data_IF_833381287850
#
_entry.id   IF_833381287850
#
_cell.length_a   1.000
_cell.length_b   1.000
_cell.length_c   1.000
_cell.angle_alpha   90.00
_cell.angle_beta   90.00
_cell.angle_gamma   90.00
#
_symmetry.space_group_name_H-M   'P 1'
#
loop_
_entity.id
_entity.type
_entity.pdbx_description
1 polymer ?
#
# COMPACT_ATOMS: atom_id res chain seq x y z
N UNK A 1 27.61 16.58 -46.88
CA UNK A 1 26.78 15.40 -45.95
C UNK A 1 28.01 14.11 -46.20
N UNK A 2 29.20 13.92 -45.69
CA UNK A 2 29.61 12.76 -45.97
C UNK A 2 29.92 11.76 -44.49
N UNK A 3 29.55 10.87 -44.67
CA UNK A 3 29.52 9.83 -43.49
C UNK A 3 30.94 9.55 -42.91
N UNK A 4 31.56 9.12 -41.71
CA UNK A 4 32.05 8.69 -41.34
C UNK A 4 32.20 6.92 -41.75
N UNK A 5 33.68 6.65 -42.44
CA UNK A 5 33.94 5.23 -42.44
C UNK A 5 34.05 4.26 -41.09
N UNK A 6 33.60 2.78 -41.84
CA UNK A 6 33.85 1.47 -41.19
C UNK A 6 35.08 1.22 -40.33
N UNK A 7 35.35 1.08 -39.46
CA UNK A 7 36.99 0.13 -39.37
C UNK A 7 36.68 -1.48 -39.15
N UNK A 8 37.07 -2.13 -39.61
CA UNK A 8 36.80 -3.14 -39.00
C UNK A 8 37.48 -4.07 -38.37
N UNK A 9 36.96 -5.55 -37.48
CA UNK A 9 37.14 -6.78 -36.65
C UNK A 9 38.74 -7.01 -36.95
N UNK A 10 38.44 -7.75 -35.58
CA UNK A 10 39.58 -8.38 -34.92
C UNK A 10 38.58 -9.49 -34.22
N UNK A 11 38.48 -10.47 -34.68
CA UNK A 11 37.97 -12.08 -34.50
C UNK A 11 39.25 -12.62 -33.71
N UNK A 12 38.88 -13.76 -32.81
CA UNK A 12 40.14 -14.41 -32.23
C UNK A 12 39.27 -15.46 -31.27
N UNK A 13 39.26 -17.22 -32.62
CA UNK A 13 38.78 -18.10 -32.17
C UNK A 13 38.69 -19.11 -30.95
N UNK A 14 37.72 -19.33 -30.25
CA UNK A 14 37.06 -20.78 -30.29
C UNK A 14 38.13 -21.81 -29.87
N UNK A 15 36.85 -22.35 -28.74
CA UNK A 15 37.35 -24.17 -28.18
C UNK A 15 37.06 -23.75 -26.64
N UNK A 16 35.82 -24.41 -26.17
CA UNK A 16 35.42 -26.00 -26.74
C UNK A 16 34.18 -25.93 -25.32
N UNK A 17 32.90 -26.64 -25.79
CA UNK A 17 31.93 -27.12 -25.02
C UNK A 17 32.41 -28.61 -24.62
N UNK A 18 31.93 -29.00 -23.34
CA UNK A 18 30.95 -30.25 -24.02
C UNK A 18 29.60 -30.39 -23.06
N UNK A 19 28.35 -29.93 -24.17
CA UNK A 19 27.20 -30.47 -23.92
C UNK A 19 26.96 -32.01 -22.91
N UNK A 20 25.76 -32.33 -21.69
CA UNK A 20 25.39 -32.85 -20.96
C UNK A 20 25.69 -34.05 -20.28
N UNK A 21 24.71 -34.02 -19.48
CA UNK A 21 24.23 -35.18 -19.12
C UNK A 21 22.94 -35.05 -18.66
N UNK A 22 21.86 -35.58 -18.83
CA UNK A 22 20.61 -36.31 -18.83
C UNK A 22 20.60 -36.80 -18.03
N UNK A 23 19.63 -36.63 -16.76
CA UNK A 23 18.80 -38.16 -16.17
C UNK A 23 17.35 -37.61 -15.86
N UNK A 24 16.54 -38.43 -16.96
CA UNK A 24 15.39 -38.35 -16.26
C UNK A 24 15.16 -39.61 -15.53
N UNK A 25 13.88 -40.14 -14.63
CA UNK A 25 13.56 -41.26 -14.46
C UNK A 25 14.69 -41.90 -13.34
N UNK A 26 14.22 -42.37 -12.14
CA UNK A 26 13.06 -43.22 -11.68
C UNK A 26 12.34 -42.83 -10.76
N UNK A 27 11.19 -43.36 -10.89
CA UNK A 27 10.07 -43.56 -9.80
C UNK A 27 10.59 -44.95 -8.75
N UNK A 28 10.83 -44.56 -7.95
CA UNK A 28 10.85 -45.52 -6.39
C UNK A 28 9.23 -45.63 -6.08
N UNK A 29 8.81 -46.97 -6.98
CA UNK A 29 7.66 -47.49 -5.74
C UNK A 29 8.17 -48.22 -4.93
N UNK A 30 8.15 -47.72 -3.33
CA UNK A 30 7.70 -48.35 -2.36
C UNK A 30 6.45 -49.33 -2.65
N UNK A 31 7.38 -50.57 -2.44
CA UNK A 31 6.52 -52.42 -2.81
C UNK A 31 5.89 -52.24 -1.28
N UNK A 32 4.13 -52.53 -1.31
CA UNK A 32 3.44 -52.98 -0.23
C UNK A 32 4.37 -54.87 0.20
N UNK A 33 5.21 -55.03 1.31
CA UNK A 33 4.19 -56.44 1.50
C UNK A 33 2.51 -56.01 2.37
N UNK A 34 1.70 -56.91 2.31
CA UNK A 34 0.58 -57.65 2.98
C UNK A 34 1.10 -59.22 3.28
N UNK A 35 0.65 -59.57 4.12
CA UNK A 35 -0.94 -59.74 4.42
C UNK A 35 -1.19 -60.19 5.90
N UNK A 36 -2.09 -59.64 7.22
CA UNK A 36 -2.54 -59.78 7.92
C UNK A 36 -3.17 -59.59 8.91
N UNK A 37 -4.75 -59.31 8.79
CA UNK A 37 -6.17 -59.33 9.53
C UNK A 37 -5.70 -59.12 11.41
N UNK A 38 -6.78 -58.33 11.84
CA UNK A 38 -7.81 -57.39 12.38
C UNK A 38 -7.72 -56.60 13.31
N UNK A 39 -7.47 -55.41 13.76
CA UNK A 39 -7.90 -54.50 14.96
C UNK A 39 -8.81 -52.81 14.71
N UNK A 40 -10.53 -53.41 14.89
CA UNK A 40 -10.61 -52.35 14.99
C UNK A 40 -10.80 -51.87 16.45
N UNK A 41 -9.74 -50.53 16.77
CA UNK A 41 -9.54 -50.05 18.00
C UNK A 41 -10.32 -49.15 17.48
N UNK A 42 -11.79 -48.58 18.21
CA UNK A 42 -12.94 -47.82 17.97
C UNK A 42 -12.58 -46.16 19.17
N UNK A 43 -12.01 -45.32 18.59
CA UNK A 43 -11.32 -44.24 19.08
C UNK A 43 -12.73 -43.55 19.43
N UNK A 44 -13.02 -43.74 21.16
CA UNK A 44 -13.85 -43.35 21.60
C UNK A 44 -13.62 -41.49 21.52
N UNK A 45 -14.63 -40.70 20.70
CA UNK A 45 -14.72 -39.59 20.63
C UNK A 45 -15.47 -38.88 22.51
N UNK A 46 -14.59 -38.40 22.43
CA UNK A 46 -14.94 -37.76 23.65
C UNK A 46 -15.15 -36.04 23.75
N UNK A 47 -16.18 -35.84 23.98
CA UNK A 47 -17.48 -34.91 24.02
C UNK A 47 -17.13 -33.33 24.89
N UNK A 48 -16.65 -32.66 23.76
CA UNK A 48 -17.04 -31.17 24.01
C UNK A 48 -16.91 -30.81 25.45
N UNK A 49 -15.34 -30.03 25.45
CA UNK A 49 -15.71 -28.99 26.40
C UNK A 49 -15.61 -27.42 25.95
N UNK A 50 -16.78 -26.87 25.76
CA UNK A 50 -16.77 -25.97 24.94
C UNK A 50 -16.53 -24.94 26.07
N UNK A 51 -15.44 -24.72 26.03
CA UNK A 51 -15.28 -23.22 26.91
C UNK A 51 -15.89 -22.05 26.12
N UNK A 52 -16.70 -21.70 27.07
CA UNK A 52 -17.36 -20.14 26.61
C UNK A 52 -16.04 -19.24 26.40
N UNK A 53 -16.61 -19.22 24.95
CA UNK A 53 -16.38 -17.82 24.39
C UNK A 53 -16.82 -16.94 24.87
N UNK A 54 -16.48 -16.21 25.31
CA UNK A 54 -17.00 -14.62 25.38
C UNK A 54 -17.60 -14.23 24.60
N UNK A 55 -18.53 -13.35 24.07
CA UNK A 55 -19.24 -12.77 22.86
C UNK A 55 -18.26 -11.54 22.35
N UNK A 56 -16.86 -11.97 21.79
CA UNK A 56 -15.96 -10.12 21.74
C UNK A 56 -17.31 -9.47 20.77
N UNK A 57 -17.50 -8.61 21.81
CA UNK A 57 -18.29 -6.91 20.68
C UNK A 57 -17.76 -6.69 20.33
N UNK A 58 -18.29 -7.46 18.64
CA UNK A 58 -18.24 -6.82 17.45
C UNK A 58 -18.34 -5.61 17.31
N UNK A 59 -17.23 -4.78 17.75
CA UNK A 59 -16.86 -3.40 17.72
C UNK A 59 -17.36 -3.24 16.06
N UNK A 60 -18.74 -2.76 15.78
CA UNK A 60 -18.86 -2.26 14.45
C UNK A 60 -17.83 -1.51 13.66
N UNK A 61 -17.53 -1.26 12.86
CA UNK A 61 -16.96 -0.13 12.54
C UNK A 61 -17.53 0.70 11.78
N UNK A 62 -17.05 1.57 12.11
CA UNK A 62 -18.04 3.12 12.34
C UNK A 62 -18.25 3.33 10.74
N UNK A 63 -19.90 3.38 10.11
CA UNK A 63 -20.48 3.52 9.53
C UNK A 63 -19.61 4.40 8.16
N UNK A 64 -19.60 4.65 7.06
CA UNK A 64 -18.76 5.74 6.36
C UNK A 64 -19.97 6.83 6.64
N UNK A 65 -19.81 8.13 6.46
CA UNK A 65 -20.34 9.01 6.68
C UNK A 65 -21.39 9.05 4.79
N UNK A 66 -22.64 9.92 5.10
CA UNK A 66 -23.16 10.22 3.69
C UNK A 66 -22.55 11.00 2.99
N UNK A 67 -22.60 10.43 1.81
CA UNK A 67 -21.75 11.03 0.56
C UNK A 67 -20.21 10.82 0.66
N UNK A 68 -19.83 9.94 0.88
CA UNK A 68 -18.66 9.35 1.04
C UNK A 68 -18.09 8.59 -0.30
N UNK A 69 -17.29 8.76 -1.02
CA UNK A 69 -16.28 9.53 -0.76
C UNK A 69 -16.22 11.06 -1.23
N UNK A 70 -15.63 11.96 -0.68
CA UNK A 70 -15.69 13.64 -1.03
C UNK A 70 -15.59 13.61 -2.52
N UNK A 71 -16.24 14.62 -2.45
CA UNK A 71 -16.49 15.00 -4.25
C UNK A 71 -15.63 16.78 -4.23
N UNK A 72 -16.07 17.40 -3.23
CA UNK A 72 -15.32 18.91 -3.05
C UNK A 72 -14.39 19.01 -2.09
N UNK A 73 -13.89 19.97 -2.03
CA UNK A 73 -12.86 20.19 -0.53
C UNK A 73 -13.59 20.82 0.68
N UNK A 74 -15.01 20.99 0.64
CA UNK A 74 -15.64 21.33 1.21
C UNK A 74 -16.32 20.22 2.16
N UNK A 75 -16.52 19.17 1.38
CA UNK A 75 -16.86 17.85 1.96
C UNK A 75 -15.72 17.24 2.63
N UNK A 76 -14.40 17.18 2.11
CA UNK A 76 -13.45 16.78 3.11
C UNK A 76 -12.99 17.05 4.04
N UNK A 77 -12.65 18.84 4.43
CA UNK A 77 -12.81 19.76 5.23
C UNK A 77 -13.63 18.88 6.40
N UNK A 78 -15.14 19.09 6.35
CA UNK A 78 -16.11 18.55 7.25
C UNK A 78 -15.69 17.16 7.49
N UNK A 79 -15.27 16.27 6.56
CA UNK A 79 -14.80 14.89 7.03
C UNK A 79 -13.78 15.02 7.92
N UNK A 80 -12.57 15.79 7.53
CA UNK A 80 -11.69 15.75 8.98
C UNK A 80 -11.51 16.45 10.28
N UNK A 81 -13.01 16.72 10.28
CA UNK A 81 -13.78 16.93 11.82
C UNK A 81 -13.76 15.58 13.04
N UNK A 82 -14.08 14.60 11.58
CA UNK A 82 -13.85 13.06 12.18
C UNK A 82 -12.27 12.24 12.27
N UNK A 83 -11.61 12.81 12.02
CA UNK A 83 -10.10 12.43 12.14
C UNK A 83 -10.19 11.74 13.34
N UNK A 84 -8.99 10.53 13.16
CA UNK A 84 -8.32 10.26 14.61
C UNK A 84 -7.24 10.78 15.17
N UNK A 85 -6.87 10.17 16.34
CA UNK A 85 -5.60 11.28 16.81
C UNK A 85 -4.55 10.00 16.45
N UNK A 86 -3.19 10.61 15.80
CA UNK A 86 -2.24 10.22 15.17
C UNK A 86 -1.29 11.35 15.56
N UNK A 87 0.08 10.18 15.11
CA UNK A 87 1.88 10.79 16.68
C UNK A 87 2.22 10.71 14.50
N UNK A 88 3.22 11.80 14.80
CA UNK A 88 4.23 12.02 13.93
C UNK A 88 5.37 10.72 14.03
N UNK A 89 5.58 10.30 12.76
CA UNK A 89 6.71 9.42 13.11
C UNK A 89 8.05 10.05 12.59
N UNK A 90 8.31 10.74 11.47
CA UNK A 90 8.92 11.43 10.92
C UNK A 90 8.25 12.57 9.97
N UNK A 91 9.59 13.50 9.80
CA UNK A 91 9.32 15.01 8.59
C UNK A 91 10.95 15.21 7.90
N UNK A 92 10.84 14.71 6.70
CA UNK A 92 11.99 14.44 6.00
C UNK A 92 11.64 15.48 4.71
N UNK A 93 12.64 16.66 4.02
CA UNK A 93 12.69 17.36 2.90
C UNK A 93 13.20 17.11 1.92
N UNK A 94 12.62 16.39 1.07
CA UNK A 94 13.54 15.74 0.08
C UNK A 94 13.38 16.72 -1.18
N UNK A 95 14.33 16.46 -2.24
CA UNK A 95 14.47 17.18 -3.62
C UNK A 95 13.08 17.80 -4.48
N UNK A 96 13.74 18.78 -4.78
CA UNK A 96 12.56 19.24 -5.60
C UNK A 96 11.21 20.08 -4.64
N UNK A 97 11.43 20.62 -4.16
CA UNK A 97 10.40 21.89 -2.85
C UNK A 97 9.27 20.37 -2.29
N UNK A 98 10.17 19.21 -1.95
CA UNK A 98 8.83 18.87 -1.46
C UNK A 98 8.99 18.57 -0.05
N UNK A 99 8.26 18.05 0.76
CA UNK A 99 7.83 17.75 2.23
C UNK A 99 7.27 15.95 2.63
N UNK A 100 7.80 15.84 3.10
CA UNK A 100 7.18 14.45 3.42
C UNK A 100 7.01 13.99 5.19
N UNK A 101 5.49 13.75 5.33
CA UNK A 101 5.86 13.45 6.73
C UNK A 101 4.66 11.94 6.80
N UNK A 102 5.63 11.46 8.16
CA UNK A 102 4.91 10.07 7.97
C UNK A 102 4.04 10.38 9.43
N UNK A 103 2.91 9.52 9.71
CA UNK A 103 1.62 9.90 10.41
C UNK A 103 1.67 8.01 11.07
N UNK A 104 1.53 8.26 12.04
CA UNK A 104 1.02 6.77 12.65
C UNK A 104 -0.36 6.77 13.74
N UNK A 105 -1.15 6.00 13.24
CA UNK A 105 -2.46 6.15 13.90
C UNK A 105 -3.13 4.60 13.35
N UNK A 106 -4.23 4.18 14.58
CA UNK A 106 -4.56 2.92 14.54
C UNK A 106 -5.54 2.71 13.27
N UNK A 107 -5.74 1.55 13.36
CA UNK A 107 -6.32 0.72 11.71
C UNK A 107 -7.70 1.35 12.11
N UNK A 108 -8.54 1.77 10.82
CA UNK A 108 -9.74 2.32 10.54
C UNK A 108 -9.89 2.14 9.34
N UNK A 109 -11.75 2.33 8.86
CA UNK A 109 -12.06 2.32 7.69
C UNK A 109 -11.34 3.53 6.57
N UNK A 110 -11.36 2.93 5.46
CA UNK A 110 -10.88 3.99 4.44
C UNK A 110 -11.58 5.56 4.49
N UNK A 111 -12.96 5.76 5.19
CA UNK A 111 -13.29 7.40 5.08
C UNK A 111 -12.62 7.93 6.84
N UNK A 112 -12.55 7.20 7.67
CA UNK A 112 -11.26 8.00 8.73
C UNK A 112 -10.23 8.11 8.11
N UNK A 113 -9.34 6.93 7.45
CA UNK A 113 -8.55 7.17 7.08
C UNK A 113 -7.88 8.52 6.36
N UNK A 114 -9.26 8.91 5.30
CA UNK A 114 -9.34 9.99 4.25
C UNK A 114 -9.59 11.53 5.41
N UNK A 115 -10.09 11.24 6.17
CA UNK A 115 -10.26 12.38 7.28
C UNK A 115 -8.72 13.04 8.05
N UNK A 116 -8.17 11.49 8.59
CA UNK A 116 -6.89 11.47 9.34
C UNK A 116 -5.63 12.21 8.11
N UNK A 117 -5.92 11.51 7.32
CA UNK A 117 -4.83 12.46 6.09
C UNK A 117 -5.25 13.55 5.76
N UNK A 118 -5.74 14.02 5.27
CA UNK A 118 -6.87 15.69 5.62
C UNK A 118 -5.93 16.50 6.17
N UNK A 119 -6.45 15.91 7.85
CA UNK A 119 -6.08 16.62 9.05
C UNK A 119 -4.88 17.02 9.29
N UNK A 120 -3.60 16.02 8.81
CA UNK A 120 -2.03 15.82 8.96
C UNK A 120 -2.02 16.81 7.88
N UNK A 121 -2.29 16.58 6.37
CA UNK A 121 -1.72 17.85 5.72
C UNK A 121 -2.26 19.16 6.78
N UNK A 122 -3.57 19.49 7.01
CA UNK A 122 -3.67 20.66 7.10
C UNK A 122 -3.08 21.67 8.51
N UNK A 123 -2.25 20.24 9.34
CA UNK A 123 -1.34 20.77 10.86
C UNK A 123 -0.33 20.98 9.90
N UNK A 124 0.34 20.00 9.03
CA UNK A 124 1.63 20.33 8.33
C UNK A 124 1.89 21.21 7.18
N UNK A 125 0.85 22.04 6.62
CA UNK A 125 1.27 22.25 5.37
C UNK A 125 2.14 23.34 5.59
N UNK A 126 3.16 23.78 4.53
CA UNK A 126 4.06 24.83 4.99
C UNK A 126 4.35 25.56 3.35
N UNK A 127 3.76 26.60 3.66
CA UNK A 127 4.10 27.21 2.03
C UNK A 127 5.58 27.16 1.16
N UNK A 128 6.74 27.16 1.92
CA UNK A 128 8.05 26.65 1.35
C UNK A 128 7.92 25.47 0.62
N UNK A 129 7.05 24.77 0.77
CA UNK A 129 7.03 23.41 -0.37
C UNK A 129 5.72 23.55 -1.19
N UNK A 130 6.61 23.25 -2.45
CA UNK A 130 5.67 22.85 -3.72
C UNK A 130 4.77 21.73 -4.00
N UNK A 131 5.16 20.74 -2.82
CA UNK A 131 4.37 19.38 -2.90
C UNK A 131 4.63 18.87 -1.48
N UNK A 132 3.65 19.05 -0.48
CA UNK A 132 2.84 18.00 0.59
C UNK A 132 2.69 16.59 0.81
N UNK A 133 3.26 15.67 1.30
CA UNK A 133 3.04 14.32 1.42
C UNK A 133 2.98 13.74 2.66
N UNK A 134 1.83 13.30 3.13
CA UNK A 134 1.33 12.70 4.29
C UNK A 134 1.29 11.24 4.11
N UNK A 135 2.39 10.16 4.73
CA UNK A 135 1.96 9.12 4.60
C UNK A 135 1.86 8.31 5.80
N UNK A 136 0.65 7.40 5.74
CA UNK A 136 -0.24 6.99 6.82
C UNK A 136 0.65 5.06 7.30
N UNK A 137 0.44 5.29 8.59
CA UNK A 137 1.37 3.87 8.83
C UNK A 137 0.66 3.59 10.00
N UNK A 138 0.43 2.11 10.29
CA UNK A 138 -0.20 1.65 11.31
C UNK A 138 1.02 1.22 12.48
N UNK A 139 0.51 1.58 13.86
CA UNK A 139 1.38 1.18 14.93
C UNK A 139 2.26 -0.26 14.60
N UNK A 140 1.24 -1.48 14.29
CA UNK A 140 2.13 -3.05 13.73
C UNK A 140 2.71 -3.14 12.50
N UNK A 141 2.57 -2.15 11.46
CA UNK A 141 3.39 -2.11 10.10
C UNK A 141 4.45 -1.42 10.32
N UNK A 142 5.07 -2.70 10.19
CA UNK A 142 7.10 -2.80 10.72
C UNK A 142 7.21 -2.01 9.43
N UNK A 143 7.59 -0.42 9.79
CA UNK A 143 7.94 0.42 8.95
C UNK A 143 8.92 0.39 7.95
N UNK A 144 9.84 -0.48 8.62
CA UNK A 144 11.05 -1.30 7.85
C UNK A 144 11.08 -1.80 6.10
N UNK A 145 9.65 -2.21 6.11
CA UNK A 145 9.19 -2.60 5.15
C UNK A 145 8.66 -1.20 4.01
N UNK A 146 8.18 -0.42 3.96
CA UNK A 146 7.98 0.46 3.05
C UNK A 146 6.83 1.07 2.88
N UNK A 147 6.27 0.13 3.22
CA UNK A 147 4.76 0.40 2.56
C UNK A 147 4.11 1.10 3.55
N UNK A 148 3.43 2.35 2.78
CA UNK A 148 2.55 3.05 3.57
C UNK A 148 0.81 2.74 3.50
N UNK A 149 0.50 2.72 4.46
CA UNK A 149 -0.92 2.53 4.72
C UNK A 149 -1.52 3.91 4.23
N UNK A 150 -1.90 4.25 3.46
CA UNK A 150 -2.60 6.02 2.88
C UNK A 150 -1.29 6.37 2.90
N UNK A 151 -1.98 7.35 1.78
CA UNK A 151 -0.82 8.44 1.25
C UNK A 151 -1.54 9.82 0.82
N UNK A 152 -1.72 10.61 1.06
CA UNK A 152 -1.94 12.06 0.75
C UNK A 152 -0.71 12.48 0.06
N UNK A 153 -0.95 13.27 -1.16
CA UNK A 153 -0.33 14.26 -2.19
C UNK A 153 -1.03 15.38 -2.37
N UNK A 154 -0.35 16.58 -1.84
CA UNK A 154 -0.85 17.86 -2.09
C UNK A 154 0.23 18.88 -2.55
N UNK A 155 -0.51 18.95 -4.18
CA UNK A 155 0.88 19.68 -4.88
C UNK A 155 -0.12 21.26 -5.46
N UNK A 156 0.70 21.86 -4.45
CA UNK A 156 0.33 23.84 -4.59
C UNK A 156 0.15 24.73 -6.08
N UNK A 157 0.95 23.68 -7.04
CA UNK A 157 1.27 24.09 -8.11
C UNK A 157 1.20 22.98 -9.16
N UNK A 158 0.31 22.20 -9.35
CA UNK A 158 0.20 21.56 -10.08
C UNK A 158 -0.09 21.79 -11.71
N UNK A 159 0.38 21.37 -12.65
CA UNK A 159 -0.39 21.51 -14.39
C UNK A 159 -1.12 21.18 -14.50
N UNK A 160 -1.93 22.05 -15.45
CA UNK A 160 -3.50 21.22 -15.68
C UNK A 160 -3.86 22.18 -16.94
N UNK A 161 -3.33 21.61 -18.42
CA UNK A 161 -2.98 22.19 -19.53
C UNK A 161 -2.10 23.64 -18.97
N UNK A 162 -2.96 25.18 -19.40
CA UNK A 162 -2.40 26.28 -19.43
C UNK A 162 -2.62 26.91 -17.99
N UNK A 163 -3.11 25.86 -17.26
CA UNK A 163 -3.56 26.62 -15.60
C UNK A 163 -2.91 26.13 -14.81
N UNK A 164 -2.53 26.73 -13.46
CA UNK A 164 -2.09 26.27 -11.84
C UNK A 164 -3.26 25.99 -11.32
N UNK A 165 -3.45 24.42 -11.08
CA UNK A 165 -4.13 23.99 -9.72
C UNK A 165 -3.31 23.77 -8.64
N UNK A 166 -4.14 23.82 -7.30
CA UNK A 166 -4.05 23.17 -6.54
C UNK A 166 -4.96 21.70 -6.56
N UNK A 167 -3.98 20.42 -6.44
CA UNK A 167 -4.14 19.28 -6.59
C UNK A 167 -3.93 18.54 -5.28
N UNK A 168 -5.16 17.75 -5.03
CA UNK A 168 -4.68 16.61 -3.68
C UNK A 168 -5.06 15.21 -4.25
N UNK A 169 -4.48 14.59 -4.22
CA UNK A 169 -4.45 12.79 -4.35
C UNK A 169 -4.46 11.93 -2.96
N UNK A 170 -5.50 11.63 -2.75
CA UNK A 170 -5.38 10.79 -1.57
C UNK A 170 -6.09 9.00 -1.77
N UNK A 171 -4.49 8.28 -1.31
CA UNK A 171 -5.03 6.64 -1.20
C UNK A 171 -5.03 6.13 -0.27
N UNK A 172 -6.05 5.02 0.03
CA UNK A 172 -6.11 4.71 1.38
C UNK A 172 -5.51 3.32 1.10
N UNK A 173 -5.55 2.50 2.50
CA UNK A 173 -4.55 1.34 2.58
C UNK A 173 -2.87 0.95 1.64
N UNK A 174 -2.89 0.24 1.06
CA UNK A 174 -1.61 0.11 0.18
C UNK A 174 -2.46 0.31 -1.35
N UNK A 175 -3.39 0.37 -1.42
CA UNK A 175 -3.85 0.94 -2.89
C UNK A 175 -3.83 -0.68 -3.70
N UNK A 176 -4.29 -1.76 -2.95
CA UNK A 176 -4.46 -3.14 -3.79
C UNK A 176 -5.69 -4.03 -3.19
N UNK A 177 -6.05 -3.33 -1.92
CA UNK A 177 -7.43 -4.06 -1.46
C UNK A 177 -8.47 -3.28 -2.10
N UNK A 178 -9.68 -4.76 -1.89
CA UNK A 178 -11.15 -3.91 -2.54
C UNK A 178 -11.76 -3.00 -1.93
N UNK A 179 -11.25 -2.63 -1.01
CA UNK A 179 -11.73 -1.06 -0.13
C UNK A 179 -10.76 -0.08 0.20
N UNK A 180 -9.83 -0.36 -1.16
CA UNK A 180 -9.34 0.61 -1.11
C UNK A 180 -10.00 1.75 -2.32
N UNK A 181 -9.84 3.17 -1.47
CA UNK A 181 -10.32 4.26 -2.71
C UNK A 181 -9.18 5.30 -2.88
N UNK A 182 -9.56 5.92 -3.95
CA UNK A 182 -8.23 6.73 -4.87
C UNK A 182 -9.32 8.23 -5.32
N UNK A 183 -8.90 9.19 -4.41
CA UNK A 183 -9.69 10.77 -4.34
C UNK A 183 -8.62 11.31 -4.94
N UNK A 184 -9.13 12.27 -6.04
CA UNK A 184 -8.27 13.57 -6.62
C UNK A 184 -9.03 14.48 -6.60
N UNK A 185 -9.08 15.84 -5.71
CA UNK A 185 -9.55 16.78 -5.98
C UNK A 185 -8.71 18.07 -6.15
N UNK A 186 -9.08 19.05 -7.19
CA UNK A 186 -8.94 20.05 -7.26
C UNK A 186 -9.45 21.76 -7.29
N UNK A 187 -8.13 22.58 -7.14
CA UNK A 187 -9.00 24.02 -7.09
C UNK A 187 -7.77 24.61 -7.80
N UNK A 188 -8.59 25.59 -8.59
CA UNK A 188 -8.09 26.49 -9.55
C UNK A 188 -7.70 27.75 -8.77
N UNK A 189 -6.04 28.22 -8.74
CA UNK A 189 -5.74 29.03 -8.13
C UNK A 189 -6.08 30.14 -8.83
N UNK A 190 -6.61 31.11 -7.68
CA UNK A 190 -6.92 32.45 -8.36
C UNK A 190 -5.95 33.14 -9.36
N UNK A 191 -6.45 33.95 -10.40
CA UNK A 191 -5.77 34.43 -11.05
C UNK A 191 -5.54 36.23 -10.13
N UNK A 192 -3.80 35.95 -10.59
CA UNK A 192 -3.35 37.39 -9.84
C UNK A 192 -3.13 38.89 -10.39
#
# INVERSE_FOLDING_TARGET
MQQPPLAARSQTESATSPMILRQAAQRGQARLPGPGIPGIVEASAQPVTTSAVLPEEIVTSPRSPEGFPPKTLAQLRELAATALAYKVGGSEVQAGGKKVVEIVYPPCPAWQQVATLYKALSEHDDERYDTVIICGFHEESDLRFGFNNGRLTFDRRARLGNQLIRRYLIETHRGFEIDSVRIVLTEELPAE
#
